data_IF_955606567267
#
_entry.id   IF_955606567267
#
_cell.length_a   1.000
_cell.length_b   1.000
_cell.length_c   1.000
_cell.angle_alpha   90.00
_cell.angle_beta   90.00
_cell.angle_gamma   90.00
#
_symmetry.space_group_name_H-M   'P 1'
#
loop_
_entity.id
_entity.type
_entity.pdbx_description
1 polymer ?
#
# COMPACT_ATOMS: atom_id res chain seq x y z
N UNK A 1 -18.15 10.11 -22.40
CA UNK A 1 -17.56 9.29 -21.44
C UNK A 1 -16.50 9.80 -20.54
N UNK A 2 -15.60 10.59 -21.17
CA UNK A 2 -14.36 10.95 -20.38
C UNK A 2 -15.09 12.01 -19.10
N UNK A 3 -15.45 13.13 -19.42
CA UNK A 3 -16.27 14.17 -18.45
C UNK A 3 -17.06 13.42 -17.39
N UNK A 4 -18.53 12.23 -17.85
CA UNK A 4 -18.76 11.67 -16.27
C UNK A 4 -18.08 10.89 -15.53
N UNK A 5 -16.74 10.42 -16.26
CA UNK A 5 -16.33 9.41 -15.65
C UNK A 5 -15.35 10.54 -14.54
N UNK A 6 -14.62 10.86 -14.54
CA UNK A 6 -14.02 12.55 -13.89
C UNK A 6 -14.44 13.09 -13.26
N UNK A 7 -16.16 12.97 -13.25
CA UNK A 7 -16.93 13.88 -12.29
C UNK A 7 -17.14 12.51 -11.49
N UNK A 8 -17.51 11.62 -11.91
CA UNK A 8 -17.55 10.30 -10.76
C UNK A 8 -16.40 9.98 -10.03
N UNK A 9 -15.42 10.16 -10.37
CA UNK A 9 -14.05 10.48 -9.52
C UNK A 9 -13.71 11.15 -8.72
N UNK A 10 -14.06 12.40 -8.97
CA UNK A 10 -13.99 13.31 -7.91
C UNK A 10 -15.18 14.03 -7.21
N UNK A 11 -16.35 13.18 -7.24
CA UNK A 11 -17.44 12.71 -6.20
C UNK A 11 -17.05 11.60 -5.45
N UNK A 12 -16.13 10.33 -6.09
CA UNK A 12 -15.70 9.13 -5.33
C UNK A 12 -14.53 9.78 -4.19
N UNK A 13 -13.72 10.93 -4.28
CA UNK A 13 -12.54 11.27 -3.70
C UNK A 13 -12.87 12.10 -3.05
N UNK A 14 -14.04 12.88 -2.72
CA UNK A 14 -14.93 13.57 -1.87
C UNK A 14 -15.65 13.10 -0.67
N UNK A 15 -15.95 11.93 -1.40
CA UNK A 15 -16.48 10.92 -0.22
C UNK A 15 -15.31 10.21 0.63
N UNK A 16 -14.48 9.90 -0.19
CA UNK A 16 -12.99 9.48 0.38
C UNK A 16 -12.93 10.15 1.65
N UNK A 17 -12.45 11.67 1.36
CA UNK A 17 -11.90 12.82 2.13
C UNK A 17 -12.80 12.84 3.48
N UNK A 18 -13.73 12.53 3.45
CA UNK A 18 -14.67 12.55 5.12
C UNK A 18 -15.06 11.24 5.52
N UNK A 19 -14.05 9.84 5.11
CA UNK A 19 -14.01 8.92 5.15
C UNK A 19 -15.68 8.32 5.64
N UNK A 20 -16.72 8.65 4.05
CA UNK A 20 -17.46 7.84 3.78
C UNK A 20 -17.80 6.58 2.90
N UNK A 21 -17.08 5.54 3.49
CA UNK A 21 -16.95 4.61 2.71
C UNK A 21 -17.83 3.62 2.65
N UNK A 22 -18.96 3.60 3.45
CA UNK A 22 -20.55 3.53 2.81
C UNK A 22 -21.18 4.05 1.30
N UNK A 23 -20.87 5.47 1.77
CA UNK A 23 -21.08 6.24 0.47
C UNK A 23 -20.72 6.01 -0.85
N UNK A 24 -19.29 5.88 -0.88
CA UNK A 24 -18.64 5.41 -1.82
C UNK A 24 -18.75 3.74 -2.56
N UNK A 25 -19.25 2.95 -1.62
CA UNK A 25 -19.83 1.77 -2.43
C UNK A 25 -21.23 1.83 -2.81
N UNK A 26 -22.16 2.60 -2.44
CA UNK A 26 -23.33 2.84 -2.47
C UNK A 26 -22.91 3.24 -3.86
N UNK A 27 -22.39 4.57 -3.93
CA UNK A 27 -22.18 5.06 -5.34
C UNK A 27 -21.69 4.26 -6.30
N UNK A 28 -20.39 3.50 -6.19
CA UNK A 28 -19.70 2.88 -7.17
C UNK A 28 -20.37 1.83 -7.74
N UNK A 29 -20.93 0.78 -6.35
CA UNK A 29 -22.17 0.06 -7.04
C UNK A 29 -23.46 -0.05 -7.90
N UNK A 30 -24.42 1.57 -8.23
CA UNK A 30 -24.93 2.18 -8.93
C UNK A 30 -24.33 2.67 -10.23
N UNK A 31 -23.10 2.88 -9.83
CA UNK A 31 -22.51 2.84 -11.17
C UNK A 31 -21.69 2.08 -12.10
N UNK A 32 -21.83 0.61 -11.57
CA UNK A 32 -21.16 -1.20 -12.17
C UNK A 32 -22.26 -1.60 -12.20
N UNK A 33 -23.77 -1.08 -12.11
CA UNK A 33 -24.91 -1.91 -12.60
C UNK A 33 -24.98 -1.46 -14.21
N UNK A 34 -24.51 0.03 -14.28
CA UNK A 34 -24.79 0.03 -16.17
C UNK A 34 -23.67 -0.57 -16.74
N UNK A 35 -22.16 -0.03 -15.92
CA UNK A 35 -21.04 -0.89 -16.76
C UNK A 35 -20.36 -1.56 -15.95
N UNK A 36 -20.02 -2.67 -15.86
CA UNK A 36 -19.55 -3.48 -14.68
C UNK A 36 -18.14 -4.09 -14.83
N UNK A 37 -17.51 -2.70 -16.26
CA UNK A 37 -15.89 -3.25 -16.29
C UNK A 37 -14.98 -1.69 -16.18
N UNK A 38 -16.02 -0.97 -15.22
CA UNK A 38 -15.32 0.36 -15.12
C UNK A 38 -14.17 0.00 -14.28
N UNK A 39 -12.67 0.00 -14.30
CA UNK A 39 -11.52 -0.64 -13.98
C UNK A 39 -11.58 0.45 -13.08
N UNK A 40 -11.51 2.03 -13.07
CA UNK A 40 -11.60 2.75 -11.83
C UNK A 40 -12.48 2.59 -10.71
N UNK A 41 -14.20 2.61 -11.41
CA UNK A 41 -14.87 2.73 -9.87
C UNK A 41 -14.47 0.75 -9.43
N UNK A 42 -14.11 0.18 -10.15
CA UNK A 42 -14.00 -1.31 -9.34
C UNK A 42 -13.35 -0.82 -8.32
N UNK A 43 -11.85 -0.21 -9.30
CA UNK A 43 -10.68 -0.15 -7.64
C UNK A 43 -11.06 0.65 -6.65
N UNK A 44 -12.12 1.68 -6.99
CA UNK A 44 -11.97 3.19 -5.78
C UNK A 44 -13.35 2.21 -4.81
N UNK A 45 -13.99 1.41 -5.43
CA UNK A 45 -14.87 0.36 -4.37
C UNK A 45 -14.63 -0.69 -3.81
N UNK A 46 -13.58 -1.23 -4.13
CA UNK A 46 -12.27 -2.64 -3.53
C UNK A 46 -11.94 -1.56 -2.32
N UNK A 47 -11.14 -0.37 -2.40
CA UNK A 47 -10.68 0.33 -1.12
C UNK A 47 -11.25 0.60 -0.75
N UNK A 48 -12.66 1.36 -0.73
CA UNK A 48 -13.70 1.58 -0.04
C UNK A 48 -14.00 0.21 0.86
N UNK A 49 -14.00 -1.13 0.09
CA UNK A 49 -14.25 -2.76 1.24
C UNK A 49 -13.01 -2.88 2.01
N UNK A 50 -12.02 -1.98 1.46
CA UNK A 50 -10.65 -2.29 2.42
C UNK A 50 -10.86 -1.44 3.92
N UNK A 51 -11.05 -0.10 3.67
CA UNK A 51 -11.39 0.84 4.77
C UNK A 51 -11.99 0.14 5.74
N UNK A 52 -13.36 -0.70 5.38
CA UNK A 52 -14.41 -1.37 6.28
C UNK A 52 -14.38 -2.65 6.76
N UNK A 53 -13.06 -3.02 6.46
CA UNK A 53 -12.53 -4.41 6.54
C UNK A 53 -13.55 -5.66 5.71
N UNK A 54 -14.04 -5.34 4.79
CA UNK A 54 -14.49 -6.44 3.78
C UNK A 54 -13.73 -6.88 2.56
N UNK A 55 -12.74 -7.55 3.19
CA UNK A 55 -11.59 -8.00 2.11
C UNK A 55 -12.31 -9.03 1.41
N UNK A 56 -12.68 -9.95 1.68
CA UNK A 56 -13.08 -10.83 0.63
C UNK A 56 -14.26 -9.98 -0.81
N UNK A 57 -14.67 -8.38 -0.66
CA UNK A 57 -15.50 -8.35 -1.29
C UNK A 57 -14.56 -7.18 -2.28
N UNK A 58 -13.45 -6.85 -0.86
CA UNK A 58 -12.65 -6.07 -2.11
C UNK A 58 -11.32 -6.60 -2.96
N UNK A 59 -11.33 -8.23 -2.67
CA UNK A 59 -10.34 -9.24 -3.67
C UNK A 59 -10.89 -9.32 -4.77
N UNK A 60 -12.61 -9.67 -4.42
CA UNK A 60 -13.39 -10.10 -5.49
C UNK A 60 -13.29 -8.61 -6.68
N UNK A 61 -13.07 -7.54 -6.37
CA UNK A 61 -13.37 -6.24 -6.99
C UNK A 61 -11.62 -6.33 -7.92
N UNK A 62 -10.28 -6.73 -7.04
CA UNK A 62 -9.39 -6.58 -7.53
C UNK A 62 -9.30 -7.45 -8.92
N UNK A 63 -9.24 -8.90 -8.49
CA UNK A 63 -9.45 -9.78 -9.14
C UNK A 63 -10.24 -9.56 -10.53
N UNK A 64 -11.28 -8.90 -10.37
CA UNK A 64 -12.29 -8.42 -11.45
C UNK A 64 -11.63 -7.56 -12.28
N UNK A 65 -10.78 -6.80 -12.07
CA UNK A 65 -10.14 -5.73 -12.63
C UNK A 65 -8.66 -6.66 -13.45
N UNK A 66 -8.21 -7.82 -12.58
CA UNK A 66 -7.22 -8.47 -13.07
C UNK A 66 -7.77 -9.45 -14.27
N UNK A 67 -8.86 -9.77 -14.19
CA UNK A 67 -9.97 -10.44 -15.25
C UNK A 67 -9.56 -9.71 -16.62
N UNK A 68 -10.11 -8.23 -16.28
CA UNK A 68 -10.03 -7.16 -17.68
C UNK A 68 -8.44 -7.03 -18.12
N UNK A 69 -7.90 -6.79 -16.84
CA UNK A 69 -6.26 -6.08 -17.51
C UNK A 69 -5.08 -6.66 -16.52
N UNK A 70 -4.77 -7.53 -17.05
CA UNK A 70 -3.64 -8.66 -16.29
C UNK A 70 -2.63 -7.93 -16.03
N UNK A 71 -1.98 -7.19 -16.68
CA UNK A 71 -1.09 -6.04 -16.05
C UNK A 71 -0.88 -5.11 -15.76
N UNK A 72 -2.54 -4.81 -15.05
CA UNK A 72 -2.13 -3.48 -14.05
C UNK A 72 -1.55 -3.68 -12.77
N UNK A 73 -0.58 -3.08 -12.93
CA UNK A 73 0.43 -3.09 -12.00
C UNK A 73 -0.46 -2.51 -10.34
N UNK A 74 -0.87 -1.84 -10.22
CA UNK A 74 -1.15 -1.38 -9.40
C UNK A 74 -2.57 -1.71 -8.69
N UNK A 75 -3.30 -2.58 -9.85
CA UNK A 75 -4.07 -3.92 -9.19
C UNK A 75 -3.41 -5.28 -8.63
N UNK A 76 -2.45 -5.34 -8.81
CA UNK A 76 -1.41 -6.29 -8.48
C UNK A 76 -0.63 -5.93 -7.39
N UNK A 77 -0.54 -4.80 -7.28
CA UNK A 77 0.17 -4.33 -5.75
C UNK A 77 -1.26 -4.11 -4.99
N UNK A 78 -1.90 -3.50 -4.96
CA UNK A 78 -2.93 -3.49 -3.39
C UNK A 78 -3.41 -4.67 -3.42
N UNK A 79 -3.84 -5.59 -4.32
CA UNK A 79 -4.07 -6.87 -3.90
C UNK A 79 -2.93 -7.83 -2.98
N UNK A 80 -1.74 -7.73 -3.75
CA UNK A 80 -0.76 -8.57 -3.03
C UNK A 80 -0.21 -7.62 -1.58
N UNK A 81 -0.53 -6.40 -1.60
CA UNK A 81 -0.14 -6.01 -0.22
C UNK A 81 -1.65 -6.45 0.68
N UNK A 82 -2.59 -6.47 0.36
CA UNK A 82 -3.66 -6.35 1.52
C UNK A 82 -3.92 -7.95 1.79
N UNK A 83 -2.89 -9.19 0.86
CA UNK A 83 -2.92 -10.46 0.80
C UNK A 83 -1.84 -10.30 2.80
N UNK A 84 -1.22 -9.63 2.37
CA UNK A 84 0.10 -9.58 3.45
C UNK A 84 -0.85 -9.35 4.90
N UNK A 85 -2.01 -7.91 4.56
CA UNK A 85 -1.84 -7.45 5.75
C UNK A 85 -2.83 -7.77 6.41
N UNK A 86 -3.91 -8.64 5.65
CA UNK A 86 -5.19 -9.14 6.35
C UNK A 86 -5.15 -10.71 5.92
N UNK A 87 -4.50 -11.53 5.86
CA UNK A 87 -4.85 -12.80 5.66
C UNK A 87 -3.54 -13.66 5.51
N UNK A 88 -2.35 -13.55 5.82
CA UNK A 88 -0.93 -14.30 5.49
C UNK A 88 -0.66 -14.84 4.61
N UNK A 89 -1.51 -14.77 3.41
CA UNK A 89 -0.78 -15.63 2.18
C UNK A 89 0.08 -14.91 1.53
N UNK A 90 1.29 -15.04 2.04
CA UNK A 90 2.49 -14.44 1.60
C UNK A 90 3.13 -15.20 0.36
N UNK A 91 2.52 -16.46 -0.07
CA UNK A 91 3.37 -16.60 -1.24
C UNK A 91 2.44 -16.34 -2.56
N UNK A 92 1.19 -16.14 -2.41
CA UNK A 92 0.04 -15.70 -3.19
C UNK A 92 0.36 -14.11 -3.54
N UNK A 93 0.50 -13.46 -2.46
CA UNK A 93 1.03 -11.92 -2.38
C UNK A 93 2.42 -11.89 -2.84
N UNK A 94 3.76 -12.88 -2.48
CA UNK A 94 4.62 -12.41 -3.15
C UNK A 94 4.64 -12.57 -4.79
N UNK A 95 3.95 -13.45 -4.94
CA UNK A 95 3.67 -13.88 -6.53
C UNK A 95 2.82 -12.67 -6.99
N UNK A 96 2.22 -11.56 -6.42
CA UNK A 96 1.48 -11.08 -7.55
C UNK A 96 2.16 -9.47 -7.24
N UNK A 97 2.55 -9.44 -6.18
CA UNK A 97 3.85 -8.23 -6.43
C UNK A 97 5.27 -8.19 -6.87
N UNK A 98 5.68 -9.50 -7.04
CA UNK A 98 6.74 -9.80 -7.93
C UNK A 98 6.38 -9.46 -9.47
N UNK A 99 4.72 -9.92 -9.89
CA UNK A 99 4.05 -9.77 -11.45
C UNK A 99 4.15 -8.59 -11.66
N UNK A 100 3.97 -6.94 -10.14
CA UNK A 100 3.61 -5.34 -10.06
C UNK A 100 4.94 -5.10 -10.98
N UNK A 101 6.03 -5.57 -9.84
CA UNK A 101 7.53 -5.18 -10.36
C UNK A 101 7.90 -5.62 -11.48
N UNK A 102 7.32 -6.56 -12.15
CA UNK A 102 7.78 -6.83 -13.68
C UNK A 102 7.05 -6.36 -14.49
N UNK A 103 6.09 -5.40 -14.36
CA UNK A 103 5.10 -4.09 -15.20
C UNK A 103 5.71 -3.20 -14.65
N UNK A 104 6.03 -2.45 -13.29
CA UNK A 104 7.07 -1.26 -12.80
C UNK A 104 7.72 -1.32 -12.03
N UNK A 105 8.84 -1.86 -12.46
CA UNK A 105 10.47 -1.99 -11.06
C UNK A 105 11.14 -0.42 -11.14
N UNK A 106 10.31 0.65 -11.23
CA UNK A 106 10.54 1.78 -10.61
C UNK A 106 9.83 2.62 -9.24
N UNK A 107 8.69 1.72 -9.32
CA UNK A 107 7.61 2.10 -8.12
C UNK A 107 7.91 1.71 -6.72
N UNK A 108 8.03 2.96 -6.14
CA UNK A 108 8.70 2.78 -4.74
C UNK A 108 7.33 1.98 -3.90
N UNK A 109 6.22 2.39 -4.06
CA UNK A 109 5.43 1.26 -3.23
C UNK A 109 5.44 -0.28 -3.70
N UNK A 110 5.42 -0.60 -4.94
CA UNK A 110 5.57 -1.84 -5.42
C UNK A 110 6.88 -2.72 -4.60
N UNK A 111 8.18 -1.93 -4.40
CA UNK A 111 9.10 -2.62 -4.01
C UNK A 111 9.05 -2.78 -2.58
N UNK A 112 8.19 -1.31 -1.84
CA UNK A 112 7.68 -1.69 -0.13
C UNK A 112 7.05 -3.00 0.14
N UNK A 113 5.74 -2.71 -0.73
CA UNK A 113 5.18 -4.05 -0.72
C UNK A 113 5.91 -5.43 -0.90
N UNK A 114 6.92 -5.42 -1.72
CA UNK A 114 7.72 -6.66 -1.84
C UNK A 114 8.49 -6.71 -0.48
N UNK A 115 8.88 -5.79 0.11
CA UNK A 115 10.35 -5.76 0.76
C UNK A 115 9.04 -6.25 2.33
N UNK A 116 7.27 -5.43 2.43
CA UNK A 116 6.82 -6.53 3.73
C UNK A 116 6.81 -7.53 4.01
N UNK A 117 6.32 -8.29 2.13
CA UNK A 117 6.14 -9.56 2.66
C UNK A 117 7.18 -10.82 2.68
N UNK A 118 8.46 -9.83 2.39
CA UNK A 118 9.38 -10.52 2.18
C UNK A 118 9.99 -10.42 4.19
N UNK A 119 9.52 -9.53 4.47
CA UNK A 119 9.84 -9.33 6.06
C UNK A 119 8.60 -10.56 6.67
N UNK A 120 7.70 -10.27 6.57
CA UNK A 120 6.51 -11.33 7.78
C UNK A 120 6.96 -12.50 7.07
N UNK A 121 7.34 -12.75 6.11
CA UNK A 121 8.27 -14.46 5.45
C UNK A 121 9.37 -14.60 6.63
N UNK A 122 10.12 -13.64 6.94
CA UNK A 122 11.29 -13.57 7.86
C UNK A 122 12.74 -13.52 6.91
N UNK A 123 12.22 -13.53 5.83
CA UNK A 123 13.52 -12.98 4.54
C UNK A 123 13.94 -11.41 5.05
N UNK A 124 14.55 -11.14 5.99
CA UNK A 124 14.92 -9.69 6.46
C UNK A 124 16.12 -9.43 5.98
N UNK A 125 17.01 -9.60 5.16
CA UNK A 125 17.79 -9.44 4.38
C UNK A 125 17.50 -9.04 2.71
N UNK A 126 16.52 -9.67 2.50
CA UNK A 126 15.84 -9.63 0.89
C UNK A 126 14.91 -8.23 1.25
N UNK A 127 14.36 -8.53 2.09
CA UNK A 127 13.34 -7.37 2.63
C UNK A 127 14.21 -5.88 2.74
N UNK A 128 15.66 -6.02 3.62
CA UNK A 128 16.13 -5.15 3.64
C UNK A 128 16.56 -4.34 2.10
N UNK A 129 17.13 -5.14 1.38
CA UNK A 129 17.27 -4.69 -0.09
C UNK A 129 16.34 -3.83 -0.72
N UNK A 130 15.01 -4.71 -0.65
CA UNK A 130 13.65 -4.12 -1.73
C UNK A 130 13.29 -2.73 -1.04
N UNK A 131 13.20 -2.65 0.25
CA UNK A 131 13.04 -1.46 0.97
C UNK A 131 14.03 -0.36 1.58
N UNK A 132 15.21 -0.27 0.68
CA UNK A 132 16.19 0.52 0.52
C UNK A 132 15.90 1.22 -0.52
N UNK A 133 15.89 0.65 -1.82
CA UNK A 133 15.28 0.84 -2.63
C UNK A 133 13.74 1.55 -3.09
N UNK A 134 13.44 1.34 -2.39
CA UNK A 134 11.75 2.24 -2.33
C UNK A 134 12.45 3.58 -1.56
N UNK A 135 12.71 3.41 -0.14
CA UNK A 135 13.23 4.46 0.71
C UNK A 135 14.13 5.38 -0.36
N UNK A 136 14.91 4.95 -1.30
CA UNK A 136 15.71 6.01 -2.05
C UNK A 136 14.55 7.07 -3.14
N UNK A 137 13.40 6.45 -3.58
CA UNK A 137 13.09 6.71 -4.45
C UNK A 137 11.92 7.65 -3.76
N UNK A 138 10.97 7.09 -2.84
CA UNK A 138 10.17 7.94 -2.10
C UNK A 138 10.22 7.55 -0.82
N UNK A 139 9.62 8.95 0.03
CA UNK A 139 9.66 9.50 1.42
C UNK A 139 8.34 9.33 1.95
N UNK A 140 7.34 8.41 1.42
CA UNK A 140 6.00 8.20 2.13
C UNK A 140 6.18 8.23 3.70
N UNK A 141 5.40 8.26 4.26
CA UNK A 141 5.30 8.01 5.56
C UNK A 141 5.80 5.99 5.79
N UNK A 142 4.20 5.24 5.59
CA UNK A 142 4.41 3.86 5.87
C UNK A 142 5.74 3.21 5.10
N UNK A 143 6.73 3.63 3.85
CA UNK A 143 7.86 3.39 3.37
C UNK A 143 8.63 3.56 4.66
N UNK A 144 8.84 5.02 5.13
CA UNK A 144 9.67 5.45 6.07
C UNK A 144 9.46 4.48 7.47
N UNK A 145 8.48 3.79 7.60
CA UNK A 145 7.94 3.27 9.02
C UNK A 145 8.35 1.74 8.49
N UNK A 146 8.22 1.05 7.70
CA UNK A 146 8.49 -0.15 7.00
C UNK A 146 10.32 -0.23 7.21
N UNK A 147 11.40 0.72 6.70
CA UNK A 147 12.16 0.89 6.77
C UNK A 147 12.82 0.94 7.67
N UNK A 148 12.25 1.37 8.86
CA UNK A 148 12.79 1.05 10.28
C UNK A 148 12.43 0.33 11.03
N UNK A 149 11.39 -0.24 10.68
CA UNK A 149 11.02 -1.96 10.94
C UNK A 149 11.83 -2.78 11.03
N UNK A 150 11.82 -2.94 9.43
CA UNK A 150 13.11 -4.00 8.42
C UNK A 150 14.40 -3.66 9.16
N UNK A 151 15.65 -2.57 9.32
CA UNK A 151 16.56 -2.47 9.76
C UNK A 151 16.57 -2.33 11.31
N UNK A 152 15.78 -2.16 11.97
CA UNK A 152 15.42 -2.68 13.57
C UNK A 152 15.57 -4.46 13.66
N UNK A 153 14.94 -5.40 12.99
CA UNK A 153 14.98 -6.37 12.85
C UNK A 153 16.47 -6.69 12.38
N UNK A 154 16.89 -6.32 11.28
CA UNK A 154 18.08 -6.59 10.81
C UNK A 154 19.60 -5.86 11.84
N UNK A 155 18.96 -5.59 12.54
CA UNK A 155 20.11 -5.17 13.54
C UNK A 155 21.01 -3.91 13.64
N UNK A 156 20.97 -3.35 12.10
CA UNK A 156 21.19 -2.17 11.09
C UNK A 156 21.07 -0.80 12.40
N UNK A 157 21.29 -0.93 13.59
CA UNK A 157 21.30 0.64 14.80
C UNK A 157 21.99 1.70 14.14
N UNK A 158 22.96 1.62 13.67
CA UNK A 158 23.68 3.05 13.20
C UNK A 158 23.08 3.61 11.63
N UNK A 159 22.87 2.53 10.75
CA UNK A 159 21.43 3.50 9.88
C UNK A 159 20.26 3.64 10.90
N UNK A 160 19.71 3.13 11.49
CA UNK A 160 18.49 2.99 11.87
C UNK A 160 18.27 4.94 12.72
N UNK A 161 19.26 4.69 13.55
CA UNK A 161 19.30 6.04 13.80
C UNK A 161 19.88 7.00 13.31
N UNK A 162 20.52 7.13 12.01
CA UNK A 162 20.79 8.08 10.69
C UNK A 162 19.22 8.32 10.54
N UNK A 163 18.76 7.13 9.89
CA UNK A 163 17.23 7.82 9.25
C UNK A 163 16.13 8.44 10.40
N UNK A 164 15.97 7.84 11.37
CA UNK A 164 15.22 8.27 12.31
C UNK A 164 15.63 10.16 12.44
N UNK A 165 17.22 10.40 12.82
CA UNK A 165 16.98 11.45 12.98
C UNK A 165 17.10 12.26 11.76
N UNK A 166 17.26 11.60 10.70
CA UNK A 166 16.95 12.35 9.90
C UNK A 166 15.29 12.37 9.22
N UNK A 167 14.87 11.72 9.33
CA UNK A 167 13.15 12.04 9.38
C UNK A 167 12.68 12.40 10.25
N UNK A 168 13.08 12.35 11.45
CA UNK A 168 12.32 13.19 12.55
C UNK A 168 12.62 14.92 12.03
N UNK A 169 13.38 15.37 11.56
CA UNK A 169 13.71 16.45 11.17
C UNK A 169 13.19 17.19 9.50
N UNK A 170 12.55 15.99 8.99
CA UNK A 170 11.84 16.21 7.82
C UNK A 170 10.46 16.19 7.77
N UNK A 171 9.81 15.57 8.76
CA UNK A 171 8.15 15.36 9.14
C UNK A 171 7.84 15.90 10.39
N UNK A 172 8.31 17.29 10.82
CA UNK A 172 7.92 17.68 12.10
C UNK A 172 6.34 18.19 12.09
N UNK A 173 5.84 17.94 11.02
CA UNK A 173 4.15 18.11 11.17
C UNK A 173 3.29 16.93 11.18
N UNK A 174 4.06 15.94 10.50
CA UNK A 174 3.52 14.36 10.87
C UNK A 174 3.42 13.62 12.30
N UNK A 175 2.79 13.98 13.06
CA UNK A 175 3.31 13.80 14.65
C UNK A 175 2.91 12.30 14.75
N UNK A 176 2.26 11.39 14.03
CA UNK A 176 1.97 9.72 14.52
C UNK A 176 3.33 9.10 13.99
N UNK A 177 3.71 10.02 12.57
CA UNK A 177 5.07 9.41 12.24
C UNK A 177 5.95 9.31 13.14
N UNK A 178 6.27 10.53 13.54
CA UNK A 178 7.42 11.26 14.84
C UNK A 178 7.36 10.33 15.78
N UNK A 179 6.31 9.93 16.32
CA UNK A 179 5.91 9.01 17.47
C UNK A 179 6.43 7.68 17.28
N UNK A 180 5.91 7.36 16.03
CA UNK A 180 6.58 5.91 15.76
C UNK A 180 8.04 5.89 15.85
N UNK A 181 8.40 6.66 15.15
CA UNK A 181 10.00 7.24 14.91
C UNK A 181 10.84 7.14 16.30
N UNK A 182 9.82 7.88 17.26
CA UNK A 182 10.63 7.80 18.61
C UNK A 182 10.72 6.60 19.40
N UNK A 183 9.93 5.60 18.80
CA UNK A 183 9.34 4.11 19.61
C UNK A 183 10.87 3.54 19.18
N UNK A 184 11.47 3.60 18.26
CA UNK A 184 12.45 2.82 17.43
C UNK A 184 13.64 3.21 18.47
N UNK A 185 13.50 4.27 18.50
CA UNK A 185 15.05 5.25 19.13
C UNK A 185 14.82 4.66 20.71
N UNK A 186 13.98 4.64 21.34
CA UNK A 186 13.96 3.79 22.56
C UNK A 186 13.89 2.58 22.91
N UNK A 187 13.39 1.37 21.98
CA UNK A 187 13.74 0.34 22.21
C UNK A 187 14.70 -0.10 21.31
N UNK A 188 15.83 0.33 21.00
CA UNK A 188 16.79 0.01 20.31
C UNK A 188 18.37 0.85 21.29
N UNK A 189 17.96 1.73 22.08
CA UNK A 189 18.56 2.51 22.88
C UNK A 189 19.56 3.12 22.65
N UNK A 190 19.03 3.67 21.43
CA UNK A 190 19.66 4.80 20.31
C UNK A 190 19.53 6.66 20.88
#
# INVERSE_FOLDING_TARGET
KNIQLNLNLKQISLLNEYDKFYDVIEYCTNLLEDDPYLINILYARAMAYENIEKIDLMEQDLRKILSIDRRNANTLNALGYSLVIHTKRYDEAYSLLYKAYQFDPGNAAILDSIAWVEYNKGNYDEALRFIESSYNRDKDPEIIEHYCEILFKNKKYDTLKKVIKLELKRNENNVDLMNKLRSYQNDAKL
#
